data_IF_796430750073
#
_entry.id   IF_796430750073
#
_cell.length_a   1.000
_cell.length_b   1.000
_cell.length_c   1.000
_cell.angle_alpha   90.00
_cell.angle_beta   90.00
_cell.angle_gamma   90.00
#
_symmetry.space_group_name_H-M   'P 1'
#
loop_
_entity.id
_entity.type
_entity.pdbx_description
1 polymer ?
#
# COMPACT_ATOMS: atom_id res chain seq x y z
N UNK A 1 -27.12 -62.11 -32.38
CA UNK A 1 -25.73 -62.30 -32.97
C UNK A 1 -24.75 -61.78 -32.24
N UNK A 2 -24.76 -61.64 -30.38
CA UNK A 2 -24.23 -61.72 -29.30
C UNK A 2 -23.44 -62.45 -29.15
N UNK A 3 -23.47 -64.12 -29.23
CA UNK A 3 -23.10 -65.55 -28.32
C UNK A 3 -21.76 -65.62 -29.63
N UNK A 4 -21.67 -64.78 -30.37
CA UNK A 4 -20.15 -65.42 -30.88
C UNK A 4 -19.33 -64.65 -31.08
N UNK A 5 -18.99 -63.52 -30.60
CA UNK A 5 -18.10 -62.40 -29.94
C UNK A 5 -17.34 -63.06 -29.15
N UNK A 6 -17.45 -64.11 -28.11
CA UNK A 6 -16.17 -64.58 -27.09
C UNK A 6 -15.68 -65.51 -27.72
N UNK A 7 -15.71 -66.14 -28.76
CA UNK A 7 -15.05 -67.46 -29.34
C UNK A 7 -13.60 -66.30 -30.32
N UNK A 8 -13.64 -65.66 -30.52
CA UNK A 8 -12.36 -64.60 -31.26
C UNK A 8 -11.39 -63.97 -30.71
N UNK A 9 -11.28 -64.31 -29.13
CA UNK A 9 -10.40 -64.20 -27.86
C UNK A 9 -9.08 -64.96 -27.95
N UNK A 10 -9.07 -65.78 -28.44
CA UNK A 10 -8.03 -66.36 -28.52
C UNK A 10 -7.10 -66.77 -30.21
N UNK A 11 -6.78 -65.89 -30.57
CA UNK A 11 -5.30 -65.66 -31.34
C UNK A 11 -5.01 -64.13 -32.10
N UNK A 12 -3.88 -63.87 -32.24
CA UNK A 12 -2.81 -62.86 -32.85
C UNK A 12 -3.44 -61.61 -32.37
N UNK A 13 -2.06 -61.08 -32.14
CA UNK A 13 -1.14 -59.31 -32.14
C UNK A 13 -1.88 -58.45 -32.68
N UNK A 14 -3.42 -58.45 -33.43
CA UNK A 14 -3.38 -57.52 -34.40
C UNK A 14 -5.16 -57.09 -33.36
N UNK A 15 -5.33 -57.10 -32.20
CA UNK A 15 -6.48 -56.51 -30.99
C UNK A 15 -6.08 -55.61 -31.26
N UNK A 16 -4.35 -55.70 -30.69
CA UNK A 16 -4.55 -53.83 -30.08
C UNK A 16 -4.29 -52.94 -31.11
N UNK A 17 -3.57 -53.20 -32.12
CA UNK A 17 -3.48 -52.51 -33.19
C UNK A 17 -5.18 -52.20 -33.49
N UNK A 18 -5.77 -53.09 -33.20
CA UNK A 18 -7.08 -52.45 -34.10
C UNK A 18 -8.25 -51.87 -33.24
N UNK A 19 -7.44 -52.27 -31.79
CA UNK A 19 -8.45 -50.83 -30.77
C UNK A 19 -7.72 -49.83 -30.85
N UNK A 20 -6.49 -49.56 -31.01
CA UNK A 20 -5.91 -47.84 -31.39
C UNK A 20 -5.72 -47.22 -32.21
N UNK A 21 -6.33 -48.06 -33.15
CA UNK A 21 -6.72 -47.69 -35.09
C UNK A 21 -8.10 -47.24 -34.65
N UNK A 22 -9.26 -48.29 -33.85
CA UNK A 22 -10.87 -47.56 -33.35
C UNK A 22 -10.75 -46.18 -32.83
N UNK A 23 -9.68 -46.22 -31.48
CA UNK A 23 -9.48 -45.25 -30.57
C UNK A 23 -9.11 -43.84 -31.35
N UNK A 24 -7.88 -43.99 -32.26
CA UNK A 24 -7.72 -42.62 -33.08
C UNK A 24 -8.42 -42.52 -34.33
N UNK A 25 -9.41 -43.30 -34.44
CA UNK A 25 -11.01 -42.95 -35.46
C UNK A 25 -11.51 -42.64 -34.56
N UNK A 26 -12.03 -42.68 -33.24
CA UNK A 26 -13.57 -42.29 -32.15
C UNK A 26 -12.41 -40.58 -31.75
N UNK A 27 -10.51 -40.44 -31.65
CA UNK A 27 -10.09 -39.04 -31.77
C UNK A 27 -10.41 -38.06 -32.68
N UNK A 28 -10.33 -38.66 -33.86
CA UNK A 28 -10.56 -38.03 -34.97
C UNK A 28 -11.91 -37.68 -35.28
N UNK A 29 -12.96 -38.79 -34.55
CA UNK A 29 -14.86 -38.23 -35.29
C UNK A 29 -14.70 -37.46 -33.37
N UNK A 30 -14.35 -37.70 -32.23
CA UNK A 30 -14.48 -36.82 -32.03
C UNK A 30 -13.77 -35.25 -31.37
N UNK A 31 -12.96 -35.30 -32.73
CA UNK A 31 -12.54 -33.80 -32.76
C UNK A 31 -13.29 -33.21 -33.81
N UNK A 32 -14.27 -33.36 -34.16
CA UNK A 32 -15.37 -32.30 -34.60
C UNK A 32 -16.73 -31.87 -33.59
N UNK A 33 -16.08 -30.83 -32.73
CA UNK A 33 -17.26 -29.95 -31.83
C UNK A 33 -18.11 -29.11 -33.03
N UNK A 34 -19.08 -29.22 -33.44
CA UNK A 34 -19.90 -28.87 -34.12
C UNK A 34 -19.49 -27.09 -33.21
N UNK A 35 -18.44 -26.85 -33.80
CA UNK A 35 -18.47 -24.73 -33.51
C UNK A 35 -19.17 -24.32 -34.67
N UNK A 36 -20.58 -24.13 -34.64
CA UNK A 36 -21.33 -23.28 -35.20
C UNK A 36 -20.12 -21.98 -35.74
N UNK A 37 -19.87 -21.85 -37.30
CA UNK A 37 -18.77 -20.89 -37.14
C UNK A 37 -19.56 -19.37 -36.96
N UNK A 38 -18.55 -19.02 -36.11
CA UNK A 38 -19.21 -17.27 -35.48
C UNK A 38 -20.07 -16.44 -36.34
N UNK A 39 -19.63 -16.41 -37.66
CA UNK A 39 -20.43 -15.96 -38.88
C UNK A 39 -22.14 -16.58 -39.03
N UNK A 40 -22.31 -17.26 -38.44
CA UNK A 40 -23.32 -18.23 -38.72
C UNK A 40 -24.79 -17.74 -37.92
N UNK A 41 -23.46 -17.99 -36.54
CA UNK A 41 -24.39 -17.27 -35.02
C UNK A 41 -24.55 -15.87 -35.06
N UNK A 42 -24.19 -14.99 -36.15
CA UNK A 42 -24.91 -13.66 -36.34
C UNK A 42 -25.63 -13.05 -37.51
N UNK A 43 -26.44 -14.32 -37.95
CA UNK A 43 -27.25 -14.01 -39.32
C UNK A 43 -28.46 -13.45 -38.70
N UNK A 44 -28.47 -11.81 -39.42
CA UNK A 44 -29.53 -10.64 -38.58
C UNK A 44 -29.34 -9.70 -37.52
N UNK A 45 -27.95 -10.31 -37.30
CA UNK A 45 -27.39 -8.85 -36.32
C UNK A 45 -26.97 -7.74 -36.90
N UNK A 46 -26.88 -6.72 -35.97
CA UNK A 46 -26.11 -5.74 -36.56
C UNK A 46 -24.76 -5.37 -35.83
N UNK A 47 -24.37 -6.50 -35.76
CA UNK A 47 -22.87 -6.83 -34.93
C UNK A 47 -22.56 -7.72 -35.98
N UNK A 48 -21.74 -7.70 -36.11
CA UNK A 48 -20.48 -9.13 -37.43
C UNK A 48 -19.54 -9.75 -36.57
N UNK A 49 -19.03 -10.83 -36.28
CA UNK A 49 -18.41 -11.74 -36.09
C UNK A 49 -17.29 -12.76 -37.04
N UNK A 50 -16.11 -12.54 -36.33
CA UNK A 50 -15.01 -13.61 -37.42
C UNK A 50 -14.35 -14.00 -36.65
N UNK A 51 -13.43 -14.68 -37.14
CA UNK A 51 -12.38 -14.94 -36.35
C UNK A 51 -10.90 -15.23 -37.64
N UNK A 52 -9.62 -14.52 -36.44
CA UNK A 52 -8.33 -13.55 -37.01
C UNK A 52 -7.75 -14.71 -36.48
N UNK A 53 -6.59 -15.58 -37.10
CA UNK A 53 -5.76 -15.98 -36.09
C UNK A 53 -5.99 -17.03 -34.67
N UNK A 54 -6.74 -17.68 -34.74
CA UNK A 54 -7.26 -18.38 -34.09
C UNK A 54 -8.28 -17.70 -32.96
N UNK A 55 -8.32 -16.38 -32.91
CA UNK A 55 -8.95 -15.71 -31.94
C UNK A 55 -10.53 -15.17 -32.26
N UNK A 56 -11.80 -14.87 -31.76
CA UNK A 56 -12.81 -14.49 -31.89
C UNK A 56 -12.72 -13.12 -31.91
N UNK A 57 -13.12 -12.52 -33.22
CA UNK A 57 -13.46 -11.07 -33.04
C UNK A 57 -15.27 -10.27 -33.44
N UNK A 58 -15.82 -9.59 -32.40
CA UNK A 58 -17.15 -9.18 -32.01
C UNK A 58 -17.14 -7.60 -32.03
N UNK A 59 -17.38 -6.72 -33.85
CA UNK A 59 -17.30 -6.01 -34.36
C UNK A 59 -19.29 -5.53 -34.66
N UNK A 60 -19.13 -4.08 -33.26
CA UNK A 60 -20.85 -3.69 -33.85
C UNK A 60 -20.93 -2.47 -34.00
N UNK A 61 -21.49 -2.14 -34.86
CA UNK A 61 -21.36 -0.62 -35.98
C UNK A 61 -23.46 -0.37 -36.17
N UNK A 62 -23.44 0.88 -36.12
CA UNK A 62 -24.85 1.43 -36.12
C UNK A 62 -25.91 0.94 -35.77
N UNK A 63 -25.73 0.84 -34.57
CA UNK A 63 -26.31 -0.46 -33.60
C UNK A 63 -26.35 0.08 -32.11
N UNK A 64 -27.82 -0.20 -31.78
CA UNK A 64 -28.34 -0.13 -30.09
C UNK A 64 -27.70 -0.78 -29.27
N UNK A 65 -27.61 -0.69 -27.74
CA UNK A 65 -26.85 -1.28 -26.72
C UNK A 65 -27.45 -2.33 -26.81
N UNK A 66 -28.83 -2.24 -26.97
CA UNK A 66 -29.85 -3.49 -26.46
C UNK A 66 -29.33 -4.88 -27.61
N UNK A 67 -29.11 -4.72 -28.76
CA UNK A 67 -28.47 -5.92 -29.85
C UNK A 67 -27.04 -6.07 -29.77
N UNK A 68 -26.42 -5.18 -29.10
CA UNK A 68 -25.07 -5.72 -28.81
C UNK A 68 -24.59 -6.68 -27.81
N UNK A 69 -26.03 -6.11 -26.61
CA UNK A 69 -25.50 -7.25 -25.30
C UNK A 69 -26.65 -8.80 -25.77
N UNK A 70 -27.60 -8.84 -26.47
CA UNK A 70 -27.75 -10.16 -27.23
C UNK A 70 -26.69 -10.78 -28.24
N UNK A 71 -25.62 -10.01 -28.82
CA UNK A 71 -24.39 -10.55 -29.63
C UNK A 71 -23.80 -11.11 -28.60
N UNK A 72 -23.11 -10.39 -27.03
CA UNK A 72 -22.26 -10.34 -26.37
C UNK A 72 -22.82 -12.09 -25.84
N UNK A 73 -24.35 -12.18 -25.93
CA UNK A 73 -24.64 -13.45 -25.24
C UNK A 73 -24.60 -14.73 -25.95
N UNK A 74 -24.63 -14.60 -27.14
CA UNK A 74 -24.44 -15.29 -28.57
C UNK A 74 -22.87 -15.87 -28.83
N UNK A 75 -22.03 -15.12 -28.66
CA UNK A 75 -20.99 -15.45 -28.80
C UNK A 75 -20.19 -15.40 -27.92
N UNK A 76 -19.60 -16.69 -27.44
CA UNK A 76 -18.74 -16.86 -26.60
C UNK A 76 -17.60 -16.87 -27.05
N UNK A 77 -16.10 -16.75 -25.98
CA UNK A 77 -14.69 -16.72 -25.81
C UNK A 77 -14.35 -15.41 -26.80
N UNK A 78 -14.96 -14.46 -27.08
CA UNK A 78 -14.66 -13.00 -27.51
C UNK A 78 -13.44 -12.83 -27.29
N UNK A 79 -12.66 -12.73 -28.23
CA UNK A 79 -10.86 -12.07 -27.72
C UNK A 79 -11.02 -10.73 -27.51
N UNK A 80 -11.77 -9.97 -28.72
CA UNK A 80 -11.72 -8.70 -28.97
C UNK A 80 -13.06 -8.15 -29.06
N UNK A 81 -13.40 -7.17 -28.56
CA UNK A 81 -15.03 -6.39 -28.91
C UNK A 81 -14.77 -5.38 -29.34
N UNK A 82 -15.51 -4.61 -29.86
CA UNK A 82 -15.47 -3.19 -30.89
C UNK A 82 -17.02 -2.83 -31.11
N UNK A 83 -17.25 -1.34 -30.64
CA UNK A 83 -18.53 -0.53 -30.89
C UNK A 83 -17.72 0.37 -31.33
N UNK A 84 -18.52 1.21 -32.46
CA UNK A 84 -18.42 2.14 -33.07
C UNK A 84 -19.93 2.58 -33.70
N UNK A 85 -20.12 3.94 -33.83
CA UNK A 85 -21.56 4.73 -34.06
C UNK A 85 -22.59 4.33 -33.41
N UNK A 86 -22.07 4.28 -31.89
CA UNK A 86 -23.71 3.85 -31.38
C UNK A 86 -24.64 4.74 -31.72
N UNK A 87 -26.03 4.02 -32.09
CA UNK A 87 -27.30 4.63 -32.86
C UNK A 87 -28.18 4.51 -31.30
N UNK A 88 -28.54 5.69 -30.96
CA UNK A 88 -29.45 5.80 -29.83
C UNK A 88 -28.55 7.06 -28.87
N UNK A 89 -29.64 7.18 -28.01
CA UNK A 89 -29.63 8.15 -27.12
C UNK A 89 -28.89 7.70 -25.20
N UNK A 90 -28.41 6.51 -25.57
CA UNK A 90 -27.32 6.06 -24.86
C UNK A 90 -26.14 7.05 -24.26
N UNK A 91 -26.54 7.71 -23.06
CA UNK A 91 -25.09 8.10 -22.31
C UNK A 91 -24.47 7.47 -21.38
N UNK A 92 -25.26 6.28 -21.10
CA UNK A 92 -24.67 5.31 -19.82
C UNK A 92 -23.97 3.99 -20.51
N UNK A 93 -23.04 3.36 -19.40
CA UNK A 93 -23.17 1.47 -19.82
C UNK A 93 -22.94 1.43 -18.37
N UNK A 94 -23.97 0.93 -18.15
CA UNK A 94 -24.03 0.15 -17.10
C UNK A 94 -23.87 -1.18 -16.44
N UNK A 95 -23.97 -1.67 -14.83
CA UNK A 95 -23.07 -2.70 -15.08
C UNK A 95 -24.06 -3.98 -15.74
N UNK A 96 -23.23 -5.02 -15.68
CA UNK A 96 -23.91 -6.31 -16.07
C UNK A 96 -23.22 -6.20 -17.64
N UNK A 97 -22.90 -4.76 -18.33
CA UNK A 97 -22.92 -4.96 -19.74
C UNK A 97 -21.99 -6.11 -20.90
N UNK A 98 -21.33 -6.25 -19.76
CA UNK A 98 -20.14 -7.79 -20.46
C UNK A 98 -20.64 -8.97 -19.38
N UNK A 99 -20.79 -9.96 -20.14
CA UNK A 99 -21.49 -11.27 -19.51
C UNK A 99 -20.12 -11.89 -18.29
N UNK A 100 -20.74 -12.66 -17.37
CA UNK A 100 -19.88 -13.37 -16.62
C UNK A 100 -19.70 -14.19 -16.76
N UNK A 101 -18.43 -14.56 -16.78
CA UNK A 101 -17.22 -15.39 -17.34
C UNK A 101 -16.40 -15.05 -18.61
N UNK A 102 -17.27 -14.14 -19.28
CA UNK A 102 -16.07 -13.50 -20.43
C UNK A 102 -15.01 -13.00 -20.11
N UNK A 103 -14.14 -13.61 -21.20
CA UNK A 103 -12.60 -12.67 -20.99
C UNK A 103 -12.24 -12.09 -22.32
N UNK A 104 -12.79 -10.74 -22.81
CA UNK A 104 -11.97 -10.22 -23.66
C UNK A 104 -10.84 -9.53 -23.44
N UNK A 105 -9.82 -9.82 -24.28
CA UNK A 105 -8.88 -8.83 -23.95
C UNK A 105 -8.69 -7.50 -24.50
N UNK A 106 -9.18 -7.10 -25.76
CA UNK A 106 -9.07 -5.91 -26.42
C UNK A 106 -10.50 -5.22 -26.07
N UNK A 107 -10.80 -4.21 -25.85
CA UNK A 107 -11.91 -3.39 -25.98
C UNK A 107 -11.98 -2.19 -26.48
N UNK A 108 -12.64 -2.06 -27.61
CA UNK A 108 -12.54 -0.59 -28.34
C UNK A 108 -14.01 -0.24 -28.38
N UNK A 109 -14.18 1.15 -27.77
CA UNK A 109 -15.60 1.91 -27.93
C UNK A 109 -14.86 3.00 -28.52
N UNK A 110 -16.47 3.43 -30.07
CA UNK A 110 -15.29 4.77 -30.39
C UNK A 110 -16.80 5.40 -30.95
N UNK A 111 -16.36 7.12 -30.93
CA UNK A 111 -17.79 7.74 -31.86
C UNK A 111 -18.79 7.46 -31.16
N UNK A 112 -19.10 7.47 -29.82
CA UNK A 112 -20.32 7.33 -29.16
C UNK A 112 -20.60 8.38 -27.78
N UNK A 113 -22.22 8.37 -27.52
CA UNK A 113 -23.07 9.57 -26.84
C UNK A 113 -22.31 9.18 -25.69
N UNK A 114 -21.64 8.16 -24.77
CA UNK A 114 -21.46 8.02 -23.65
C UNK A 114 -20.78 8.52 -22.77
N UNK A 115 -20.97 8.79 -21.41
CA UNK A 115 -20.55 9.81 -20.68
C UNK A 115 -20.23 9.36 -19.10
N UNK A 116 -20.98 8.24 -19.32
CA UNK A 116 -20.83 7.31 -17.83
C UNK A 116 -20.50 5.92 -18.57
N UNK A 117 -19.67 5.18 -17.35
CA UNK A 117 -19.54 4.06 -17.38
C UNK A 117 -19.41 3.28 -16.34
N UNK A 118 -20.30 2.70 -15.50
CA UNK A 118 -20.38 2.13 -14.86
C UNK A 118 -18.91 1.38 -14.21
N UNK A 119 -18.97 1.72 -12.91
CA UNK A 119 -17.63 1.02 -12.38
C UNK A 119 -17.26 -0.55 -12.47
N UNK A 120 -18.34 -1.10 -12.34
CA UNK A 120 -18.86 -2.71 -12.56
C UNK A 120 -18.96 -3.10 -13.66
N UNK A 121 -19.27 -2.68 -14.98
CA UNK A 121 -19.45 -2.56 -16.26
C UNK A 121 -17.95 -3.78 -16.89
N UNK A 122 -16.99 -3.42 -16.28
CA UNK A 122 -15.65 -4.31 -16.87
C UNK A 122 -15.05 -5.05 -15.48
N UNK A 123 -15.87 -5.15 -14.74
CA UNK A 123 -15.18 -5.95 -13.48
C UNK A 123 -15.38 -7.49 -14.03
N UNK A 124 -16.35 -8.35 -15.09
CA UNK A 124 -15.79 -8.97 -15.35
C UNK A 124 -14.45 -9.40 -15.73
N UNK A 125 -13.87 -8.54 -16.49
CA UNK A 125 -12.78 -9.10 -17.50
C UNK A 125 -11.61 -8.54 -16.70
N UNK A 126 -11.84 -8.06 -15.32
CA UNK A 126 -10.55 -7.46 -14.50
C UNK A 126 -9.18 -8.61 -14.77
N UNK A 127 -9.29 -10.44 -14.92
CA UNK A 127 -7.91 -10.89 -15.13
C UNK A 127 -7.38 -11.03 -16.21
N UNK A 128 -7.92 -10.70 -17.37
CA UNK A 128 -7.34 -10.71 -18.57
C UNK A 128 -7.69 -9.55 -19.33
N UNK A 129 -8.50 -8.25 -19.14
CA UNK A 129 -8.24 -7.33 -20.13
C UNK A 129 -6.77 -6.71 -19.90
N UNK A 130 -7.03 -6.68 -21.27
CA UNK A 130 -5.05 -6.21 -21.73
C UNK A 130 -5.08 -4.70 -22.49
N UNK A 131 -6.31 -4.47 -23.38
CA UNK A 131 -6.06 -2.83 -23.85
C UNK A 131 -7.43 -2.51 -23.83
N UNK A 132 -7.84 -1.36 -22.95
CA UNK A 132 -9.24 -0.84 -23.18
C UNK A 132 -9.10 0.68 -24.24
N UNK A 133 -9.25 0.79 -24.87
CA UNK A 133 -9.74 2.28 -25.85
C UNK A 133 -10.87 2.65 -25.93
N UNK A 134 -11.67 3.99 -25.32
CA UNK A 134 -12.44 4.45 -25.65
C UNK A 134 -12.33 5.96 -26.02
N UNK A 135 -12.64 6.02 -27.99
CA UNK A 135 -12.41 7.26 -28.49
C UNK A 135 -13.21 8.06 -28.90
N UNK A 136 -12.85 9.52 -28.55
CA UNK A 136 -13.83 10.37 -29.76
C UNK A 136 -15.13 10.12 -28.95
N UNK A 137 -15.58 10.17 -27.04
CA UNK A 137 -16.74 9.94 -26.96
C UNK A 137 -17.21 11.02 -25.69
N UNK A 138 -17.82 11.12 -24.37
CA UNK A 138 -18.43 11.86 -24.05
C UNK A 138 -17.57 11.58 -22.02
N UNK A 139 -16.81 10.34 -22.13
CA UNK A 139 -16.35 10.22 -20.58
C UNK A 139 -15.93 10.90 -20.38
N UNK A 140 -16.30 11.31 -18.75
CA UNK A 140 -15.60 12.21 -17.59
C UNK A 140 -14.72 11.69 -16.77
N UNK A 141 -15.43 9.91 -17.00
CA UNK A 141 -14.29 8.92 -15.46
C UNK A 141 -14.03 7.78 -16.09
N UNK A 142 -12.95 7.83 -15.30
CA UNK A 142 -12.19 6.30 -15.67
C UNK A 142 -12.76 5.06 -15.36
N UNK A 143 -13.60 4.00 -15.55
CA UNK A 143 -13.62 2.70 -14.62
C UNK A 143 -12.69 2.23 -13.90
N UNK A 144 -12.78 2.57 -13.08
CA UNK A 144 -11.52 2.37 -11.87
C UNK A 144 -11.56 0.77 -11.07
N UNK A 145 -12.53 0.06 -10.60
CA UNK A 145 -12.75 -1.08 -10.14
C UNK A 145 -12.08 -2.06 -11.64
N UNK A 146 -12.68 -1.47 -12.33
CA UNK A 146 -11.92 -3.49 -13.37
C UNK A 146 -10.16 -3.11 -13.83
N UNK A 147 -9.87 -1.22 -13.91
CA UNK A 147 -8.30 -0.99 -13.65
C UNK A 147 -7.20 -1.32 -12.83
N UNK A 148 -7.90 -1.06 -11.35
CA UNK A 148 -6.88 -1.43 -10.31
C UNK A 148 -6.14 -2.50 -10.19
N UNK A 149 -4.99 -2.62 -9.56
CA UNK A 149 -4.38 -3.70 -9.56
C UNK A 149 -4.24 -4.41 -8.06
N UNK A 150 -4.52 -3.01 -6.92
CA UNK A 150 -5.01 -3.48 -6.07
C UNK A 150 -6.26 -4.42 -5.27
N UNK A 151 -7.19 -3.86 -6.29
CA UNK A 151 -8.60 -4.27 -5.63
C UNK A 151 -9.01 -5.60 -6.47
N UNK A 152 -7.44 -6.68 -6.94
CA UNK A 152 -7.15 -8.25 -7.60
C UNK A 152 -6.27 -8.75 -7.15
N UNK A 153 -5.34 -8.48 -6.08
CA UNK A 153 -4.44 -8.95 -5.82
C UNK A 153 -2.84 -9.04 -6.74
N UNK A 154 -2.93 -7.90 -7.59
CA UNK A 154 -1.83 -7.91 -8.68
C UNK A 154 -2.48 -8.96 -9.73
N UNK A 155 -3.39 -8.99 -10.34
CA UNK A 155 -3.53 -10.07 -11.39
C UNK A 155 -4.32 -9.51 -12.36
N UNK A 156 -4.07 -8.25 -12.33
CA UNK A 156 -4.40 -6.82 -13.71
C UNK A 156 -3.27 -7.13 -15.23
N UNK A 157 -4.14 -7.56 -16.23
CA UNK A 157 -2.82 -7.72 -17.24
C UNK A 157 -3.28 -6.14 -18.19
N UNK A 158 -3.52 -5.24 -18.02
CA UNK A 158 -4.14 -3.89 -18.50
C UNK A 158 -2.37 -3.27 -18.97
N UNK A 159 -1.79 -3.40 -20.22
CA UNK A 159 -0.55 -2.58 -20.69
C UNK A 159 -1.18 -1.54 -21.59
N UNK A 160 -2.55 -0.92 -22.17
CA UNK A 160 -2.52 0.10 -22.80
C UNK A 160 -3.93 0.47 -22.34
N UNK A 161 -3.83 1.66 -22.07
CA UNK A 161 -5.37 2.67 -21.93
C UNK A 161 -5.37 3.99 -22.73
N UNK A 162 -6.49 3.68 -23.52
CA UNK A 162 -6.69 5.14 -24.66
C UNK A 162 -8.12 5.84 -24.84
N UNK A 163 -8.05 6.79 -24.02
CA UNK A 163 -9.00 7.84 -24.27
C UNK A 163 -8.99 9.02 -24.64
N UNK A 164 -8.49 9.02 -26.05
CA UNK A 164 -8.53 10.44 -26.56
C UNK A 164 -9.65 11.12 -26.89
N UNK A 165 -9.51 11.83 -26.71
CA UNK A 165 -10.86 12.54 -27.80
C UNK A 165 -12.23 12.86 -27.15
N UNK A 166 -12.10 12.61 -25.60
CA UNK A 166 -13.11 12.35 -24.52
C UNK A 166 -12.87 13.90 -23.85
N UNK A 167 -14.08 13.83 -22.45
CA UNK A 167 -14.10 14.99 -21.63
C UNK A 167 -13.19 15.15 -20.14
N UNK A 168 -12.49 13.99 -20.51
CA UNK A 168 -11.34 14.07 -19.04
C UNK A 168 -10.86 15.50 -18.43
N UNK A 169 -11.17 15.65 -16.75
CA UNK A 169 -10.77 16.41 -16.41
C UNK A 169 -9.49 16.04 -15.13
N UNK A 170 -9.84 14.64 -14.82
CA UNK A 170 -8.88 14.31 -13.75
C UNK A 170 -8.32 12.75 -14.26
N UNK A 171 -7.43 12.04 -13.75
CA UNK A 171 -6.68 10.93 -14.12
C UNK A 171 -6.82 10.66 -12.60
N UNK A 172 -7.12 9.67 -11.81
CA UNK A 172 -7.05 9.37 -10.38
C UNK A 172 -5.42 8.75 -10.34
N UNK A 173 -5.11 9.48 -9.42
CA UNK A 173 -3.55 8.90 -9.03
C UNK A 173 -3.61 8.01 -8.33
N UNK A 174 -4.33 6.96 -7.42
CA UNK A 174 -4.16 5.49 -6.95
C UNK A 174 -4.63 4.57 -8.32
N UNK A 175 -5.55 4.94 -9.66
CA UNK A 175 -5.31 4.22 -10.50
C UNK A 175 -4.16 3.69 -11.04
N UNK A 176 -3.19 5.62 -11.39
CA UNK A 176 -1.91 5.22 -11.63
C UNK A 176 -0.65 4.46 -11.65
N UNK A 177 -0.96 4.43 -10.17
CA UNK A 177 0.31 3.95 -8.98
C UNK A 177 -0.26 2.81 -8.84
N UNK A 178 -1.16 2.42 -8.40
CA UNK A 178 -2.04 0.66 -9.22
C UNK A 178 -1.17 -0.13 -10.26
N UNK A 179 -0.95 0.66 -11.23
CA UNK A 179 -0.73 0.31 -13.02
C UNK A 179 0.49 0.60 -13.07
N UNK A 180 1.36 1.29 -12.35
CA UNK A 180 3.00 2.36 -12.90
C UNK A 180 3.60 0.91 -13.13
N UNK A 181 3.32 -0.13 -12.76
CA UNK A 181 4.96 -1.03 -13.12
C UNK A 181 4.41 -2.51 -14.30
N UNK A 182 3.54 -2.49 -14.78
CA UNK A 182 2.61 -3.06 -16.17
C UNK A 182 2.35 -2.27 -16.80
N UNK A 183 1.58 -1.18 -16.56
CA UNK A 183 1.41 -0.23 -17.66
C UNK A 183 2.23 0.18 -18.78
N UNK A 184 1.71 -0.28 -20.12
CA UNK A 184 2.78 0.69 -20.98
C UNK A 184 2.56 2.18 -21.80
N UNK A 185 1.23 2.09 -22.02
CA UNK A 185 0.99 3.13 -22.63
C UNK A 185 -0.28 3.98 -22.01
N UNK A 186 -0.54 5.00 -21.67
CA UNK A 186 -1.80 5.51 -21.84
C UNK A 186 -1.90 7.20 -22.49
N UNK A 187 -3.19 6.82 -23.23
CA UNK A 187 -3.17 8.34 -24.35
C UNK A 187 -4.35 8.70 -24.02
N UNK A 188 -4.29 10.31 -24.27
CA UNK A 188 -5.13 11.04 -22.85
C UNK A 188 -5.61 12.80 -24.46
N UNK A 189 -4.81 12.81 -25.22
CA UNK A 189 -5.08 13.44 -26.30
C UNK A 189 -6.53 14.02 -26.48
N UNK A 190 -6.50 15.34 -26.62
CA UNK A 190 -7.91 16.24 -26.58
C UNK A 190 -8.61 15.88 -25.38
N UNK A 191 -8.12 15.44 -24.32
CA UNK A 191 -9.23 15.78 -23.10
C UNK A 191 -8.28 17.07 -22.56
N UNK A 192 -9.02 18.03 -21.30
CA UNK A 192 -8.47 18.97 -20.19
C UNK A 192 -8.84 18.54 -19.46
N UNK A 193 -7.20 18.14 -19.00
CA UNK A 193 -7.15 18.12 -17.50
C UNK A 193 -6.42 19.04 -16.92
N UNK A 194 -6.97 18.86 -15.44
CA UNK A 194 -6.08 20.20 -14.32
C UNK A 194 -5.08 19.66 -13.82
N UNK A 195 -3.63 20.68 -14.60
CA UNK A 195 -2.62 20.36 -14.58
C UNK A 195 -2.04 21.46 -13.42
N UNK A 196 -2.08 20.96 -12.29
CA UNK A 196 -1.32 21.58 -11.11
C UNK A 196 -0.26 20.59 -10.01
N UNK A 197 0.99 21.75 -9.88
CA UNK A 197 1.83 21.52 -9.40
C UNK A 197 1.51 21.46 -7.79
N UNK A 198 1.39 19.94 -7.38
CA UNK A 198 1.01 19.72 -5.65
C UNK A 198 1.69 18.22 -5.55
N UNK A 199 1.95 18.07 -4.22
CA UNK A 199 2.12 17.18 -3.45
C UNK A 199 1.34 15.92 -4.17
N UNK A 200 2.26 15.09 -4.85
CA UNK A 200 1.29 13.39 -4.93
C UNK A 200 -0.22 13.95 -5.81
N UNK A 201 0.39 14.19 -7.14
CA UNK A 201 -0.79 14.49 -7.65
C UNK A 201 -0.55 14.08 -9.37
N UNK A 202 -1.75 13.48 -9.98
CA UNK A 202 -1.57 13.12 -11.31
C UNK A 202 -0.30 13.98 -12.01
N UNK A 203 -0.68 15.46 -12.54
CA UNK A 203 0.27 16.24 -13.24
C UNK A 203 1.52 15.88 -12.87
N UNK A 204 2.20 15.81 -11.47
CA UNK A 204 3.24 15.49 -11.23
C UNK A 204 3.72 14.18 -11.57
N UNK A 205 3.11 13.11 -11.44
CA UNK A 205 3.27 11.73 -12.03
C UNK A 205 3.25 11.86 -13.23
N UNK A 206 2.39 12.48 -14.23
CA UNK A 206 2.65 12.49 -16.01
C UNK A 206 4.13 13.12 -16.18
N UNK A 207 4.35 13.81 -15.06
CA UNK A 207 5.57 14.60 -15.50
C UNK A 207 7.00 13.78 -15.30
N UNK A 208 6.77 12.66 -14.49
CA UNK A 208 7.38 11.79 -14.15
C UNK A 208 7.68 10.36 -14.79
N UNK A 209 6.38 10.11 -15.57
CA UNK A 209 6.43 8.96 -16.26
C UNK A 209 6.44 9.60 -17.87
N UNK A 210 7.23 9.86 -18.50
CA UNK A 210 7.31 10.61 -20.08
C UNK A 210 7.17 9.28 -20.72
N UNK A 211 7.04 7.85 -20.61
CA UNK A 211 7.31 7.14 -21.30
C UNK A 211 6.10 6.63 -21.35
N UNK A 212 4.82 6.35 -20.39
CA UNK A 212 3.48 6.17 -20.11
C UNK A 212 2.94 6.83 -20.75
N UNK A 213 2.71 8.36 -20.18
CA UNK A 213 1.83 9.48 -20.41
C UNK A 213 2.82 10.44 -21.52
N UNK A 214 2.62 10.59 -22.46
CA UNK A 214 3.73 11.86 -23.20
C UNK A 214 3.21 13.26 -22.86
N UNK A 215 3.53 14.00 -21.97
CA UNK A 215 3.51 15.47 -21.12
C UNK A 215 3.11 16.27 -22.76
N UNK A 216 4.03 16.57 -23.55
CA UNK A 216 3.12 16.86 -24.43
C UNK A 216 2.06 16.86 -25.53
N UNK A 217 1.20 15.68 -24.94
CA UNK A 217 0.05 15.92 -25.78
C UNK A 217 -1.17 15.93 -24.81
N UNK A 218 -1.22 16.46 -23.49
CA UNK A 218 -2.36 16.52 -22.70
C UNK A 218 -2.06 18.18 -22.44
N UNK A 219 -3.63 18.16 -22.95
CA UNK A 219 -4.13 20.15 -22.50
C UNK A 219 -4.37 20.36 -21.46
N UNK A 220 -4.14 21.48 -20.82
CA UNK A 220 -4.19 21.64 -19.86
C UNK A 220 -5.44 22.62 -19.64
N UNK A 221 -6.60 22.63 -18.59
CA UNK A 221 -7.16 23.74 -18.16
C UNK A 221 -6.39 25.01 -18.08
N UNK A 222 -7.40 25.82 -18.72
CA UNK A 222 -7.02 27.53 -18.95
C UNK A 222 -5.59 27.58 -18.90
N UNK A 223 -4.91 26.81 -19.90
CA UNK A 223 -3.82 26.57 -20.49
C UNK A 223 -2.07 26.87 -19.40
N UNK A 224 -2.66 26.80 -18.12
CA UNK A 224 -2.26 27.18 -16.63
C UNK A 224 -1.11 26.10 -16.40
N UNK A 225 -0.50 25.27 -17.17
CA UNK A 225 0.52 24.46 -16.76
C UNK A 225 1.67 25.15 -16.65
N UNK A 226 2.97 24.59 -15.64
CA UNK A 226 4.25 25.23 -15.74
C UNK A 226 4.72 24.40 -17.13
N UNK A 227 5.16 25.46 -18.04
CA UNK A 227 6.24 25.09 -18.93
C UNK A 227 7.44 23.76 -18.73
N UNK A 228 7.90 24.05 -17.50
CA UNK A 228 8.85 23.36 -16.42
C UNK A 228 9.03 22.21 -15.73
N UNK A 229 9.55 21.62 -15.57
CA UNK A 229 9.02 20.57 -14.69
C UNK A 229 8.19 20.57 -13.63
N UNK A 230 7.33 20.95 -12.70
CA UNK A 230 7.21 21.24 -11.23
C UNK A 230 8.68 20.58 -10.29
N UNK A 231 8.90 21.92 -9.99
CA UNK A 231 10.05 21.78 -8.84
C UNK A 231 9.50 21.91 -7.39
N UNK A 232 9.27 21.07 -6.81
CA UNK A 232 8.70 20.96 -5.74
C UNK A 232 9.81 21.39 -4.78
N UNK A 233 8.96 22.78 -3.46
CA UNK A 233 9.82 22.47 -2.35
C UNK A 233 10.19 21.50 -1.05
N UNK A 234 11.09 20.94 -0.19
CA UNK A 234 11.09 20.42 0.43
C UNK A 234 11.30 20.50 1.61
N UNK A 235 10.80 20.49 2.68
CA UNK A 235 9.89 20.98 3.85
C UNK A 235 11.59 19.99 4.87
N UNK A 236 12.28 20.12 5.27
CA UNK A 236 13.44 19.58 6.07
C UNK A 236 13.14 19.05 7.36
N UNK A 237 12.58 20.17 7.82
CA UNK A 237 12.59 20.20 9.22
C UNK A 237 11.36 21.45 9.68
N UNK A 238 10.37 20.98 10.43
CA UNK A 238 9.51 21.57 11.14
C UNK A 238 9.32 21.41 12.80
N UNK A 239 9.63 22.34 13.60
CA UNK A 239 9.19 21.91 14.87
C UNK A 239 8.71 22.88 15.54
N UNK A 240 8.13 23.22 16.72
CA UNK A 240 6.90 23.68 17.34
C UNK A 240 7.84 23.83 19.00
N UNK A 241 8.37 24.84 19.58
CA UNK A 241 9.20 25.69 20.05
C UNK A 241 8.17 26.41 21.10
N UNK A 242 8.08 25.96 22.94
CA UNK A 242 7.41 26.64 23.37
C UNK A 242 8.06 27.83 24.25
N UNK A 243 7.41 28.86 23.91
CA UNK A 243 8.32 30.18 24.41
C UNK A 243 7.50 30.46 25.19
N UNK A 244 5.95 31.20 25.63
CA UNK A 244 5.33 31.39 26.97
C UNK A 244 4.09 30.25 26.71
N UNK A 245 3.31 31.06 27.96
CA UNK A 245 2.00 30.17 28.50
C UNK A 245 1.03 30.02 27.25
N UNK A 246 0.96 30.98 26.78
CA UNK A 246 -0.11 30.89 25.21
C UNK A 246 0.45 31.01 24.25
N UNK A 247 1.75 31.22 24.04
CA UNK A 247 2.65 31.23 22.87
C UNK A 247 3.55 30.65 22.24
N UNK A 248 3.79 30.13 21.27
CA UNK A 248 4.41 28.78 20.17
C UNK A 248 5.24 29.46 19.07
N UNK A 249 6.21 29.24 19.11
CA UNK A 249 7.62 29.56 18.05
C UNK A 249 7.57 28.78 17.50
N UNK A 250 6.51 28.61 15.87
CA UNK A 250 6.97 27.63 14.91
C UNK A 250 8.16 27.64 13.85
N UNK A 251 9.42 27.00 13.39
CA UNK A 251 10.47 26.78 12.95
C UNK A 251 10.49 26.02 12.35
N UNK A 252 11.14 26.20 10.95
CA UNK A 252 11.35 25.68 9.67
C UNK A 252 12.72 25.76 8.61
N UNK A 253 12.57 24.79 8.17
CA UNK A 253 13.33 25.23 7.15
C UNK A 253 13.66 24.15 5.60
N UNK A 254 13.16 25.24 4.83
CA UNK A 254 12.64 24.51 3.56
C UNK A 254 14.39 24.43 2.52
N UNK A 255 14.13 23.24 1.84
CA UNK A 255 15.24 23.52 0.87
C UNK A 255 14.63 23.64 -0.33
N UNK A 256 15.28 24.37 -1.56
CA UNK A 256 14.78 24.45 -2.87
C UNK A 256 13.98 25.79 -2.76
N UNK A 257 14.22 27.28 -1.99
CA UNK A 257 13.10 28.07 -1.67
C UNK A 257 12.89 28.99 -2.95
N UNK A 258 13.45 28.59 -4.20
CA UNK A 258 12.98 29.39 -5.52
C UNK A 258 11.29 28.77 -5.94
N UNK A 259 11.10 28.04 -5.49
CA UNK A 259 9.97 27.11 -5.93
C UNK A 259 8.67 27.62 -4.83
N UNK A 260 8.80 28.21 -4.11
CA UNK A 260 7.63 28.48 -2.88
C UNK A 260 7.42 29.77 -3.49
N UNK A 261 5.87 30.02 -4.02
CA UNK A 261 5.25 31.68 -4.08
C UNK A 261 4.75 32.25 -3.08
N UNK A 262 4.00 31.38 -1.85
CA UNK A 262 3.34 31.73 -0.50
C UNK A 262 3.95 30.80 0.37
N UNK A 263 3.43 30.87 1.50
CA UNK A 263 3.82 30.56 2.34
C UNK A 263 2.71 30.53 3.91
N UNK A 264 2.50 29.55 4.56
CA UNK A 264 1.31 29.66 5.14
C UNK A 264 1.66 28.77 5.93
N UNK A 265 0.91 29.14 7.82
CA UNK A 265 1.05 28.53 8.59
C UNK A 265 -0.62 27.90 8.84
N UNK A 266 -0.89 26.92 8.65
CA UNK A 266 -2.07 26.38 9.57
C UNK A 266 -2.27 25.68 10.73
N UNK A 267 -2.76 26.17 11.57
CA UNK A 267 -2.98 26.07 13.02
C UNK A 267 -4.77 25.20 13.58
N UNK A 268 -4.79 24.33 14.07
CA UNK A 268 -6.38 24.00 14.95
C UNK A 268 -5.73 22.74 16.10
N UNK A 269 -6.66 23.48 17.13
CA UNK A 269 -6.84 22.50 18.38
C UNK A 269 -7.50 20.86 17.90
N UNK A 270 -6.51 19.86 18.08
CA UNK A 270 -7.18 18.32 17.79
C UNK A 270 -8.66 18.06 18.16
N UNK A 271 -9.21 18.96 19.26
CA UNK A 271 -10.42 18.57 19.45
C UNK A 271 -11.45 18.83 18.12
N UNK A 272 -12.59 17.85 17.84
CA UNK A 272 -13.50 17.98 16.62
C UNK A 272 -14.26 18.90 16.43
N UNK A 273 -13.59 20.17 17.30
CA UNK A 273 -15.00 21.11 17.05
C UNK A 273 -14.44 22.80 16.80
N UNK A 274 -12.99 22.80 16.68
CA UNK A 274 -12.10 23.96 16.75
C UNK A 274 -12.16 24.69 15.17
N UNK A 275 -12.15 25.85 15.06
CA UNK A 275 -11.20 26.33 14.13
C UNK A 275 -10.38 26.62 13.49
N UNK A 276 -10.50 26.59 12.41
CA UNK A 276 -8.60 26.58 11.57
C UNK A 276 -8.66 27.10 11.77
N UNK A 277 -7.41 27.81 11.49
CA UNK A 277 -6.83 29.34 11.56
C UNK A 277 -5.81 28.99 10.58
N UNK A 278 -5.43 30.31 9.71
CA UNK A 278 -4.65 30.26 8.65
C UNK A 278 -3.57 31.49 8.50
N UNK A 279 -2.85 31.26 9.18
CA UNK A 279 -1.57 32.63 9.17
C UNK A 279 -0.52 32.65 7.99
N UNK A 280 -0.50 33.98 7.42
CA UNK A 280 0.35 34.28 5.73
C UNK A 280 1.47 34.55 6.65
N UNK A 281 2.54 34.07 5.72
CA UNK A 281 3.78 34.03 6.75
C UNK A 281 4.80 34.81 5.42
N UNK A 282 6.00 35.96 5.36
CA UNK A 282 7.16 36.05 4.29
C UNK A 282 7.95 34.80 4.04
N UNK A 283 7.98 34.32 2.71
CA UNK A 283 8.60 33.79 2.34
C UNK A 283 10.06 33.91 2.82
N UNK A 284 11.19 34.97 3.30
CA UNK A 284 11.87 34.79 3.47
C UNK A 284 12.04 34.79 5.21
N UNK A 285 11.28 34.36 6.34
CA UNK A 285 10.74 33.94 6.95
C UNK A 285 11.36 32.66 7.38
N UNK A 286 11.88 32.22 8.43
CA UNK A 286 11.97 30.74 9.26
C UNK A 286 11.31 30.07 10.51
N UNK A 287 10.70 31.60 10.80
CA UNK A 287 9.58 31.34 12.09
C UNK A 287 8.34 31.97 12.16
N UNK A 288 7.14 32.03 13.01
CA UNK A 288 6.48 32.62 12.99
C UNK A 288 5.74 32.15 14.71
N UNK A 289 5.79 33.26 15.59
CA UNK A 289 4.75 33.50 16.69
C UNK A 289 3.76 33.07 16.40
N UNK A 290 3.13 31.89 16.99
CA UNK A 290 1.56 31.50 17.06
C UNK A 290 1.03 32.20 18.47
N UNK A 291 0.02 33.08 18.55
CA UNK A 291 -0.61 33.74 20.05
C UNK A 291 -1.82 33.41 20.18
N UNK A 292 -2.23 33.68 21.38
CA UNK A 292 -3.61 33.64 21.42
C UNK A 292 -3.96 32.43 21.45
N UNK A 293 -3.36 30.99 22.15
CA UNK A 293 -4.08 29.69 22.20
C UNK A 293 -4.65 29.52 23.13
N UNK A 294 -5.27 28.81 23.74
CA UNK A 294 -6.06 28.00 24.75
C UNK A 294 -5.18 27.15 25.47
N UNK A 295 -5.09 27.62 26.77
CA UNK A 295 -4.64 26.79 27.88
C UNK A 295 -5.03 25.32 28.16
N UNK A 296 -4.34 24.25 28.14
CA UNK A 296 -4.58 22.47 28.14
C UNK A 296 -5.12 22.18 27.40
N UNK A 297 -4.72 22.68 25.79
CA UNK A 297 -5.39 22.23 24.93
C UNK A 297 -4.16 21.55 23.84
N UNK A 298 -4.26 20.61 22.96
CA UNK A 298 -3.59 19.82 21.92
C UNK A 298 -3.59 20.65 20.55
N UNK A 299 -2.67 21.22 19.81
CA UNK A 299 -2.83 21.69 18.84
C UNK A 299 -1.63 21.01 17.44
N UNK A 300 -2.35 21.21 16.16
CA UNK A 300 -1.62 20.76 15.18
C UNK A 300 -1.27 22.09 14.33
N UNK A 301 -0.13 22.54 14.04
CA UNK A 301 0.55 23.37 13.13
C UNK A 301 1.14 22.60 11.91
N UNK A 302 1.06 22.90 10.90
CA UNK A 302 1.28 22.94 9.48
C UNK A 302 1.57 23.95 8.60
N UNK A 303 2.80 23.81 8.45
CA UNK A 303 3.56 24.47 6.79
C UNK A 303 3.05 24.41 5.84
N UNK A 304 2.73 25.38 5.14
CA UNK A 304 2.00 24.96 3.82
C UNK A 304 2.93 25.84 2.46
N UNK A 305 3.30 25.17 1.77
CA UNK A 305 3.87 25.73 0.35
C UNK A 305 2.92 25.61 -0.51
N UNK A 306 2.75 26.98 -1.49
CA UNK A 306 1.86 26.58 -2.69
C UNK A 306 2.57 27.49 -3.57
N UNK A 307 1.95 26.87 -5.19
CA UNK A 307 2.74 27.65 -6.53
C UNK A 307 1.76 29.00 -6.88
N UNK A 308 0.89 29.44 -6.07
CA UNK A 308 0.29 30.58 -6.49
C UNK A 308 -0.09 31.35 -4.89
N UNK A 309 -0.12 32.50 -5.04
CA UNK A 309 -0.55 33.46 -3.73
C UNK A 309 -2.40 33.58 -3.65
N UNK A 310 -2.80 32.95 -4.68
CA UNK A 310 -4.00 32.69 -4.37
C UNK A 310 -4.73 31.37 -3.35
N UNK A 311 -4.68 31.71 -2.23
CA UNK A 311 -5.60 30.72 -1.34
C UNK A 311 -7.40 31.17 -1.36
N UNK A 312 -7.36 32.21 -2.61
CA UNK A 312 -8.66 32.58 -3.13
C UNK A 312 -9.20 31.96 -4.10
N UNK A 313 -8.73 30.84 -4.46
CA UNK A 313 -9.58 30.04 -5.78
C UNK A 313 -10.05 28.80 -4.63
N UNK A 314 -9.22 28.69 -3.75
CA UNK A 314 -9.82 27.63 -2.78
C UNK A 314 -10.94 27.91 -1.95
N UNK A 315 -10.99 28.70 -1.75
CA UNK A 315 -12.41 29.41 -0.65
C UNK A 315 -13.77 29.68 -1.80
N UNK A 316 -13.39 30.07 -2.97
CA UNK A 316 -14.20 31.14 -3.96
C UNK A 316 -15.56 29.85 -4.77
N UNK A 317 -15.26 28.57 -4.81
CA UNK A 317 -15.75 28.01 -5.43
C UNK A 317 -16.67 27.07 -4.62
N UNK A 318 -16.11 26.50 -3.21
CA UNK A 318 -17.25 25.69 -2.74
C UNK A 318 -17.92 26.18 -1.03
N UNK A 319 -17.17 27.16 -0.35
CA UNK A 319 -17.53 27.45 1.05
C UNK A 319 -17.86 28.37 1.58
N UNK A 320 -17.32 29.88 1.26
CA UNK A 320 -17.24 30.94 1.82
C UNK A 320 -17.29 32.45 1.28
N UNK A 321 -18.17 32.77 0.95
CA UNK A 321 -18.31 34.78 0.79
C UNK A 321 -17.42 35.33 1.44
N UNK A 322 -16.25 35.66 1.16
CA UNK A 322 -15.63 36.50 1.55
C UNK A 322 -15.08 37.48 0.51
N UNK A 323 -15.57 38.96 1.26
CA UNK A 323 -14.93 39.79 0.05
C UNK A 323 -13.69 39.95 -0.74
N UNK A 324 -13.40 39.77 -1.78
CA UNK A 324 -11.61 40.23 -1.75
C UNK A 324 -10.55 41.11 -1.09
N UNK A 325 -11.70 42.43 -0.11
CA UNK A 325 -10.81 43.08 -0.03
C UNK A 325 -9.96 42.75 1.20
N UNK A 326 -10.53 41.84 2.22
CA UNK A 326 -9.53 41.56 3.40
C UNK A 326 -7.99 40.68 3.52
N UNK A 327 -7.67 40.51 2.56
CA UNK A 327 -6.88 39.41 2.21
C UNK A 327 -5.44 39.58 2.41
N UNK A 328 -5.24 41.29 2.47
CA UNK A 328 -3.75 42.04 2.16
C UNK A 328 -3.33 42.56 3.71
N UNK A 329 -3.37 41.76 4.25
CA UNK A 329 -2.76 41.75 5.96
C UNK A 329 -3.19 40.40 7.03
N UNK A 330 -2.12 39.71 7.12
CA UNK A 330 -2.27 39.08 8.47
C UNK A 330 -3.34 38.52 9.19
N UNK A 331 -4.36 38.33 8.26
CA UNK A 331 -5.87 37.81 8.54
C UNK A 331 -5.94 36.69 9.38
N UNK A 332 -5.65 35.91 10.27
CA UNK A 332 -6.23 34.81 10.71
C UNK A 332 -7.94 34.42 10.58
N UNK A 333 -7.88 34.01 9.28
CA UNK A 333 -9.52 33.60 9.04
C UNK A 333 -9.57 31.83 9.59
N UNK A 334 -10.85 32.06 10.28
CA UNK A 334 -10.98 31.19 10.44
C UNK A 334 -12.16 30.05 9.72
N UNK A 335 -12.05 28.64 9.92
CA UNK A 335 -12.41 27.61 8.72
C UNK A 335 -12.85 26.41 9.31
N UNK A 336 -13.63 25.89 8.60
CA UNK A 336 -14.35 23.92 9.24
C UNK A 336 -12.80 23.72 8.69
N UNK A 337 -12.76 22.39 9.79
CA UNK A 337 -11.61 21.48 9.68
C UNK A 337 -11.39 20.69 8.74
N UNK A 338 -12.96 20.07 7.58
CA UNK A 338 -12.95 19.67 6.49
C UNK A 338 -11.71 20.32 5.43
N UNK A 339 -12.04 21.70 5.50
CA UNK A 339 -10.70 22.35 4.30
C UNK A 339 -9.63 22.52 4.74
N UNK A 340 -9.25 22.17 6.05
CA UNK A 340 -7.87 21.98 6.39
C UNK A 340 -7.39 20.42 5.82
N UNK A 341 -7.67 19.60 6.01
CA UNK A 341 -7.09 18.49 4.61
C UNK A 341 -7.48 19.13 3.39
N UNK A 342 -7.97 19.37 2.77
CA UNK A 342 -8.23 19.91 1.85
C UNK A 342 -7.02 20.89 1.05
N UNK A 343 -6.58 21.68 2.22
CA UNK A 343 -5.68 22.87 2.19
C UNK A 343 -4.18 22.44 2.07
N UNK A 344 -4.09 21.66 3.23
CA UNK A 344 -2.84 20.77 2.68
C UNK A 344 -2.44 19.66 2.09
N UNK A 345 -3.82 18.58 1.08
CA UNK A 345 -3.92 17.77 0.17
C UNK A 345 -3.05 18.62 -1.12
N UNK A 346 -3.38 20.25 -1.24
CA UNK A 346 -3.67 21.12 -2.41
C UNK A 346 -2.46 21.94 -2.33
N UNK A 347 -1.48 21.46 -1.32
CA UNK A 347 -0.08 22.15 -1.13
C UNK A 347 0.94 21.62 -2.17
N UNK A 348 1.74 22.62 -2.50
CA UNK A 348 3.25 21.79 -2.68
C UNK A 348 3.61 21.16 -2.75
N UNK A 349 3.91 21.49 -0.99
CA UNK A 349 4.50 20.87 0.06
C UNK A 349 3.64 21.09 1.22
N UNK A 350 3.71 20.04 2.32
CA UNK A 350 3.33 20.32 3.83
C UNK A 350 3.97 19.47 4.57
N UNK A 351 3.96 20.09 5.68
CA UNK A 351 4.56 19.43 6.96
C UNK A 351 3.83 19.98 8.20
N UNK A 352 3.52 18.54 9.46
CA UNK A 352 2.81 19.42 10.32
C UNK A 352 3.61 18.94 11.84
N UNK A 353 3.41 19.53 13.00
CA UNK A 353 3.93 19.46 13.95
C UNK A 353 3.22 19.52 15.22
N UNK A 354 2.43 18.37 16.25
CA UNK A 354 1.86 18.44 17.11
C UNK A 354 1.99 18.91 18.57
N UNK A 355 1.83 19.60 19.22
CA UNK A 355 1.98 20.73 20.38
C UNK A 355 1.35 20.38 21.65
N UNK A 356 1.48 20.90 23.17
CA UNK A 356 0.71 20.99 23.79
C UNK A 356 0.94 22.32 24.69
N UNK A 357 -0.42 22.82 24.60
CA UNK A 357 0.24 24.47 25.80
C UNK A 357 -0.08 24.08 27.45
N UNK A 358 0.18 24.45 28.10
CA UNK A 358 0.30 24.32 29.57
C UNK A 358 -0.39 24.29 30.36
N UNK A 359 -0.89 23.27 30.92
CA UNK A 359 -1.59 22.50 31.96
C UNK A 359 -1.55 23.58 33.06
N UNK A 360 -2.63 24.71 33.05
CA UNK A 360 -2.85 25.41 34.24
C UNK A 360 -2.88 24.28 35.36
N UNK A 361 -1.94 24.33 36.28
CA UNK A 361 -2.36 23.84 37.74
C UNK A 361 -3.38 24.60 38.49
N UNK A 362 -4.75 23.26 38.38
CA UNK A 362 -5.87 24.19 38.98
C UNK A 362 -5.86 24.30 41.07
N UNK A 363 -5.82 25.45 41.01
CA UNK A 363 -5.38 25.85 42.34
C UNK A 363 -6.73 26.31 43.00
N UNK A 364 -7.14 24.80 43.13
CA UNK A 364 -8.02 24.64 44.19
C UNK A 364 -7.81 24.80 45.75
N UNK A 365 -8.26 26.30 46.44
CA UNK A 365 -7.63 26.46 47.46
C UNK A 365 -9.18 25.65 48.35
N UNK A 366 -8.94 24.28 48.76
CA UNK A 366 -9.38 23.58 49.66
C UNK A 366 -8.33 23.78 50.71
N UNK A 367 -9.14 24.44 51.78
CA UNK A 367 -8.64 24.68 52.98
C UNK A 367 -8.90 23.00 53.90
N UNK A 368 -8.33 22.01 54.13
CA UNK A 368 -8.56 21.40 55.09
C UNK A 368 -7.14 20.84 55.31
N UNK A 369 -6.67 20.54 56.78
CA UNK A 369 -6.00 19.96 57.73
C UNK A 369 -4.86 18.86 57.31
N UNK A 370 -3.89 19.01 57.69
CA UNK A 370 -2.29 18.31 57.60
C UNK A 370 -2.93 16.46 57.96
N UNK A 371 -2.88 15.85 56.70
CA UNK A 371 -2.22 14.45 56.72
C UNK A 371 -1.01 13.95 55.76
N UNK A 372 -0.19 12.99 55.90
CA UNK A 372 0.91 12.46 55.91
C UNK A 372 1.50 12.58 54.48
N UNK A 373 2.69 13.15 54.11
CA UNK A 373 2.93 12.69 52.93
C UNK A 373 3.87 11.14 53.25
N UNK A 374 3.24 10.31 52.51
CA UNK A 374 3.57 9.14 52.19
C UNK A 374 3.17 7.92 51.17
N UNK A 375 3.07 7.91 50.39
CA UNK A 375 2.60 7.06 49.23
C UNK A 375 3.13 7.42 47.93
N UNK A 376 4.24 8.50 47.40
CA UNK A 376 4.37 8.05 45.95
C UNK A 376 6.20 7.43 45.71
N UNK A 377 6.28 6.97 46.91
CA UNK A 377 8.04 6.45 46.38
C UNK A 377 7.73 4.83 46.67
N UNK A 378 6.83 4.12 47.38
CA UNK A 378 6.87 2.81 46.93
C UNK A 378 6.36 2.49 45.51
N UNK A 379 5.46 2.65 44.89
CA UNK A 379 5.00 2.21 43.97
C UNK A 379 6.60 2.58 42.66
N UNK A 380 7.51 2.98 42.58
CA UNK A 380 8.50 2.99 41.64
C UNK A 380 9.71 2.18 42.34
N UNK A 381 9.90 1.71 43.30
CA UNK A 381 10.55 0.31 44.16
C UNK A 381 9.76 -1.04 43.73
N UNK A 382 8.56 -0.98 44.10
CA UNK A 382 7.73 -2.45 43.98
C UNK A 382 7.61 -2.57 41.96
N UNK A 383 7.87 -1.95 41.10
CA UNK A 383 7.68 -1.93 39.81
C UNK A 383 9.39 -3.03 39.31
N UNK A 384 10.09 -2.57 39.89
CA UNK A 384 11.85 -3.16 40.02
C UNK A 384 11.75 -4.26 40.34
N UNK A 385 11.50 -4.61 41.35
CA UNK A 385 11.11 -5.85 42.38
C UNK A 385 10.72 -6.87 42.05
N UNK A 386 9.60 -6.63 41.46
CA UNK A 386 8.00 -7.63 40.37
C UNK A 386 9.09 -7.78 39.08
N UNK A 387 9.73 -6.76 38.43
CA UNK A 387 10.51 -6.93 37.21
C UNK A 387 11.58 -8.17 37.64
N UNK A 388 11.97 -7.68 38.20
CA UNK A 388 13.65 -8.80 38.58
C UNK A 388 13.04 -9.99 38.66
N UNK A 389 12.15 -10.40 39.52
CA UNK A 389 11.67 -11.44 39.57
C UNK A 389 11.06 -12.45 38.74
N UNK A 390 10.19 -11.45 37.89
CA UNK A 390 9.49 -12.33 36.83
C UNK A 390 10.69 -12.52 35.46
N UNK A 391 11.87 -11.45 35.57
CA UNK A 391 13.26 -12.00 34.41
C UNK A 391 13.86 -13.10 35.12
N UNK A 392 14.10 -13.50 36.57
CA UNK A 392 14.66 -14.56 36.72
C UNK A 392 13.48 -15.58 36.98
N UNK A 393 12.62 -15.66 37.01
CA UNK A 393 11.70 -16.78 36.30
C UNK A 393 11.58 -17.37 35.36
N UNK A 394 11.75 -16.31 34.07
CA UNK A 394 12.14 -16.88 32.76
C UNK A 394 13.23 -16.83 32.34
N UNK A 395 14.00 -16.35 32.77
CA UNK A 395 15.37 -16.85 32.44
C UNK A 395 15.60 -18.71 32.97
N UNK A 396 15.53 -19.06 34.52
CA UNK A 396 15.53 -20.36 34.54
C UNK A 396 14.51 -21.69 33.65
N UNK A 397 13.16 -20.88 33.40
CA UNK A 397 12.34 -21.61 32.26
C UNK A 397 12.96 -21.70 31.32
N UNK A 398 13.43 -20.81 30.24
CA UNK A 398 14.56 -21.20 29.27
C UNK A 398 15.95 -21.71 28.92
N UNK A 399 16.63 -21.62 30.52
CA UNK A 399 17.69 -22.11 30.72
C UNK A 399 17.41 -23.89 30.75
N UNK A 400 16.27 -23.72 31.31
CA UNK A 400 15.97 -25.12 31.58
C UNK A 400 15.41 -25.83 30.17
N UNK A 401 14.86 -25.25 29.63
CA UNK A 401 13.81 -25.51 28.34
C UNK A 401 15.84 -26.12 27.45
N UNK A 402 16.73 -24.99 27.46
CA UNK A 402 17.56 -25.33 26.80
C UNK A 402 18.72 -26.71 27.23
N UNK A 403 18.69 -26.74 28.64
CA UNK A 403 19.23 -28.31 29.30
C UNK A 403 18.53 -29.50 28.72
N UNK A 404 16.80 -28.94 28.29
CA UNK A 404 16.34 -30.37 27.98
C UNK A 404 16.13 -30.76 26.81
N UNK A 405 16.24 -29.54 25.70
CA UNK A 405 16.82 -29.67 24.63
C UNK A 405 17.53 -30.33 23.87
N UNK A 406 18.99 -29.73 24.56
CA UNK A 406 20.32 -30.33 24.52
C UNK A 406 20.61 -31.85 25.38
N UNK A 407 19.86 -31.74 26.57
CA UNK A 407 19.88 -33.38 27.02
C UNK A 407 18.85 -34.53 25.68
N UNK A 408 17.85 -34.28 25.19
CA UNK A 408 17.05 -35.21 24.66
C UNK A 408 17.87 -35.05 23.03
N UNK A 409 18.85 -34.37 22.85
CA UNK A 409 19.74 -34.35 21.79
C UNK A 409 20.81 -35.18 21.72
N UNK A 410 21.35 -35.19 23.15
CA UNK A 410 22.82 -36.00 23.40
C UNK A 410 21.98 -37.43 23.52
N UNK A 411 20.56 -37.75 23.94
CA UNK A 411 20.10 -38.93 23.70
C UNK A 411 19.82 -39.14 22.30
N UNK A 412 19.60 -38.64 21.63
CA UNK A 412 19.50 -39.05 19.76
C UNK A 412 20.57 -39.43 19.72
N UNK A 413 21.53 -38.62 19.70
CA UNK A 413 23.18 -38.83 19.08
C UNK A 413 23.40 -40.64 19.95
N UNK A 414 23.30 -40.73 21.14
CA UNK A 414 23.52 -41.76 21.96
C UNK A 414 23.11 -43.25 21.30
N UNK A 415 21.95 -43.01 21.00
CA UNK A 415 21.02 -43.65 20.38
C UNK A 415 20.81 -44.42 18.63
N UNK A 416 21.76 -43.36 17.82
CA UNK A 416 22.16 -43.52 16.88
C UNK A 416 23.24 -43.93 16.53
N UNK A 417 24.58 -44.15 17.33
CA UNK A 417 25.78 -44.36 17.35
C UNK A 417 25.83 -45.83 16.85
N UNK A 418 26.10 -46.84 16.11
CA UNK A 418 26.85 -47.99 15.66
C UNK A 418 27.05 -49.12 15.90
N UNK A 419 28.09 -48.11 17.01
CA UNK A 419 28.82 -49.03 18.22
C UNK A 419 28.17 -49.95 19.21
N UNK A 420 27.11 -49.58 19.41
CA UNK A 420 26.11 -50.13 20.53
C UNK A 420 26.04 -51.71 20.21
N UNK A 421 25.61 -52.12 18.67
CA UNK A 421 25.32 -52.95 18.11
C UNK A 421 26.24 -54.17 18.31
N UNK A 422 27.62 -54.05 18.85
CA UNK A 422 28.76 -54.89 18.74
C UNK A 422 29.90 -55.31 19.91
N UNK A 423 28.46 -54.68 21.47
CA UNK A 423 29.16 -55.00 22.62
C UNK A 423 28.53 -55.86 23.46
N UNK A 424 27.91 -56.79 22.94
CA UNK A 424 27.34 -57.43 23.31
C UNK A 424 27.13 -58.98 23.09
N UNK A 425 28.05 -59.42 22.48
CA UNK A 425 28.73 -60.79 22.08
C UNK A 425 29.80 -60.62 22.51
N UNK A 426 30.45 -60.85 24.00
CA UNK A 426 31.68 -61.39 24.25
C UNK A 426 30.86 -62.31 25.82
N UNK A 427 31.03 -63.30 26.24
CA UNK A 427 31.27 -64.28 26.90
C UNK A 427 32.73 -63.97 28.28
N UNK A 428 32.77 -64.00 28.89
CA UNK A 428 32.93 -64.69 30.27
C UNK A 428 34.64 -64.51 30.20
N UNK A 429 34.48 -65.06 32.09
CA UNK A 429 35.59 -65.28 32.78
C UNK A 429 36.56 -64.46 33.34
N UNK A 430 36.80 -64.95 34.76
CA UNK A 430 38.04 -64.79 35.97
C UNK A 430 38.07 -63.35 36.61
N UNK A 431 37.41 -63.43 37.98
CA UNK A 431 37.46 -64.29 38.67
C UNK A 431 38.23 -63.13 40.15
N UNK A 432 37.69 -62.84 41.29
CA UNK A 432 38.18 -62.70 42.78
C UNK A 432 38.98 -61.67 43.08
N UNK A 433 38.97 -60.89 44.55
CA UNK A 433 39.53 -61.06 45.40
C UNK A 433 40.75 -60.01 45.34
N UNK A 434 41.42 -58.63 46.62
CA UNK A 434 40.89 -58.42 48.01
C UNK A 434 41.48 -57.79 48.30
N UNK A 435 40.98 -57.19 49.85
CA UNK A 435 41.66 -55.86 51.01
C UNK A 435 41.99 -54.91 50.86
N UNK A 436 41.28 -54.27 51.43
CA UNK A 436 40.86 -54.20 52.81
C UNK A 436 41.33 -52.91 53.79
N UNK A 437 40.75 -51.57 54.24
CA UNK A 437 41.44 -51.25 55.33
C UNK A 437 42.52 -50.21 55.51
N UNK A 438 41.76 -48.49 56.12
CA UNK A 438 42.83 -48.18 57.51
C UNK A 438 41.76 -46.83 57.46
N UNK A 439 40.71 -46.11 58.12
CA UNK A 439 40.83 -45.58 59.52
C UNK A 439 41.84 -44.24 59.22
N UNK A 440 41.22 -43.37 60.26
CA UNK A 440 40.53 -42.79 60.79
C UNK A 440 40.74 -41.08 61.28
N UNK A 441 39.59 -40.71 61.73
CA UNK A 441 39.41 -39.60 62.47
C UNK A 441 40.56 -37.79 62.61
N UNK A 442 40.61 -36.97 62.98
CA UNK A 442 39.59 -35.63 63.46
C UNK A 442 40.48 -34.94 63.83
N UNK A 443 39.74 -33.56 63.74
CA UNK A 443 39.39 -32.42 64.86
C UNK A 443 40.90 -31.44 64.80
N UNK A 444 40.31 -30.16 64.47
CA UNK A 444 40.30 -28.76 65.00
C UNK A 444 41.89 -28.05 64.86
N UNK A 445 41.49 -26.62 64.67
CA UNK A 445 42.24 -25.47 64.93
C UNK A 445 43.66 -25.54 65.23
N UNK A 446 43.87 -23.95 65.31
CA UNK A 446 43.70 -22.57 64.80
C UNK A 446 44.74 -21.77 65.66
N UNK A 447 45.16 -21.05 64.34
CA UNK A 447 45.97 -19.05 65.09
C UNK A 447 47.50 -19.52 64.96
N UNK A 448 48.48 -18.86 64.83
CA UNK A 448 48.43 -17.27 64.60
C UNK A 448 49.34 -16.56 65.00
N UNK A 449 49.89 -15.62 63.60
CA UNK A 449 50.84 -14.57 64.06
C UNK A 449 52.38 -15.06 64.53
N UNK A 450 53.25 -13.87 63.68
CA UNK A 450 54.25 -13.31 63.87
C UNK A 450 55.89 -13.74 63.89
N UNK A 451 56.50 -13.61 63.06
CA UNK A 451 57.95 -12.17 63.68
C UNK A 451 58.35 -11.96 62.79
N UNK A 452 59.53 -10.67 63.28
CA UNK A 452 59.98 -9.45 62.56
C UNK A 452 61.38 -9.50 62.02
N UNK A 453 62.18 -8.78 60.94
CA UNK A 453 63.19 -8.06 61.02
C UNK A 453 64.41 -8.89 61.29
N UNK A 454 65.73 -8.72 60.28
CA UNK A 454 66.28 -7.12 60.00
C UNK A 454 67.47 -7.35 59.15
N UNK A 455 67.66 -6.68 57.92
CA UNK A 455 69.08 -5.82 57.63
C UNK A 455 69.02 -4.92 56.32
N UNK A 456 69.48 -3.61 57.51
CA UNK A 456 69.77 -3.14 55.97
C UNK A 456 71.42 -2.94 55.57
N UNK A 457 71.92 -2.50 54.77
CA UNK A 457 73.08 -1.73 53.86
C UNK A 457 73.04 -1.10 52.94
N UNK A 458 73.42 0.07 51.87
CA UNK A 458 73.01 0.64 50.89
C UNK A 458 74.82 1.51 50.70
N UNK A 459 74.80 1.57 49.33
CA UNK A 459 75.54 1.88 47.79
C UNK A 459 76.59 1.76 48.29
N UNK A 460 78.01 1.61 46.99
CA UNK A 460 77.67 2.64 45.48
C UNK A 460 78.41 1.46 44.72
N UNK A 461 78.51 1.06 43.28
CA UNK A 461 78.54 2.17 42.24
C UNK A 461 78.35 1.36 41.13
N UNK A 462 78.23 1.59 39.39
CA UNK A 462 77.16 2.68 39.33
C UNK A 462 77.28 2.05 37.59
N UNK A 463 76.74 1.06 37.50
CA UNK A 463 76.39 0.09 36.37
C UNK A 463 74.96 -1.00 36.92
#
# INVERSE_FOLDING_TARGET
>A
MIRDFYSAIQRNDNGIAKILSLLLFIFQTCRTENTLECSQLMQNSKCTCYTFEDAVYLDCQDTILKDIKNALKRVSNVHAFSIYDLDGSEEELGPHFIPQGSCIKHIHISRTNIRYIDDETFMPLRKCLESLSILSSKIKFIPQKALSATSFNNLNKIVKIDLEHNKLQTIPLELLTSIENHIQDISIQDNVIICRCQKNNTWTWIQDHPKIIKQYTVTCFNDDYPKEKCDLPFIVQLSADKQDDNSVLVTWLIRNRTSVKALHVLYYNEVTFSDVKLKHVDLNSTSTLITDLEPNMNYMACLLTMYDNSVINLLNEDFIGINATDFESNTTTKMNRNIAASLIAQSTASECVTFDTIKKPLLIKTKSSKDYKTSSILNRRTGLIVGCSLGFIVFFVMVTVLLYTKFKERKRIAKSDPAWSEMNDYHSIQSKEDIIQHSTTASTDNILLGMTKNRNVSFDKII
#
